data_IF_511029824301
#
_entry.id   IF_511029824301
#
_cell.length_a   1.000
_cell.length_b   1.000
_cell.length_c   1.000
_cell.angle_alpha   90.00
_cell.angle_beta   90.00
_cell.angle_gamma   90.00
#
_symmetry.space_group_name_H-M   'P 1'
#
loop_
_entity.id
_entity.type
_entity.pdbx_description
1 polymer ?
#
# COMPACT_ATOMS: atom_id res chain seq x y z
N UNK A 1 -4.93 5.55 12.11
CA UNK A 1 -5.84 4.37 12.12
C UNK A 1 -4.99 2.98 11.42
N UNK A 2 -5.56 2.00 11.84
CA UNK A 2 -4.64 0.71 11.13
C UNK A 2 -6.10 0.76 9.72
N UNK A 3 -5.32 0.16 8.69
CA UNK A 3 -5.50 -0.44 7.13
C UNK A 3 -4.30 -1.41 6.59
N UNK A 4 -5.12 -2.45 5.80
CA UNK A 4 -4.42 -3.56 5.07
C UNK A 4 -4.31 -2.99 3.75
N UNK A 5 -3.18 -2.63 3.21
CA UNK A 5 -2.73 -2.63 2.04
C UNK A 5 -2.45 -3.54 1.20
N UNK A 6 -3.22 -4.01 -0.09
CA UNK A 6 -2.75 -5.22 -0.80
C UNK A 6 -2.18 -4.55 -1.89
N UNK A 7 -0.98 -4.77 -2.28
CA UNK A 7 -0.24 -4.51 -3.69
C UNK A 7 -0.15 -5.96 -4.74
N UNK A 8 -0.81 -5.77 -6.00
CA UNK A 8 -0.79 -6.94 -7.03
C UNK A 8 0.25 -6.73 -8.02
N UNK A 9 0.15 -7.84 -8.66
CA UNK A 9 0.88 -8.17 -9.91
C UNK A 9 2.16 -7.36 -9.71
N UNK A 10 3.05 -6.17 -10.54
CA UNK A 10 4.31 -5.90 -10.40
C UNK A 10 4.70 -5.30 -9.28
N UNK A 11 3.53 -4.73 -8.47
CA UNK A 11 3.37 -3.62 -7.46
C UNK A 11 4.20 -4.46 -6.15
N UNK A 12 3.51 -5.76 -5.99
CA UNK A 12 3.87 -6.32 -5.04
C UNK A 12 5.76 -6.31 -4.58
N UNK A 13 6.47 -6.24 -5.47
CA UNK A 13 7.72 -6.20 -5.07
C UNK A 13 8.37 -5.00 -4.74
N UNK A 14 6.92 -3.83 -4.48
CA UNK A 14 7.46 -2.50 -3.04
C UNK A 14 7.15 -2.98 -1.95
N UNK A 15 6.61 -4.28 -1.74
CA UNK A 15 6.23 -4.54 -0.32
C UNK A 15 7.31 -5.48 0.25
N UNK A 16 7.42 -5.10 1.55
CA UNK A 16 8.36 -5.87 2.29
C UNK A 16 8.53 -7.29 2.42
N UNK A 17 9.47 -7.86 2.95
CA UNK A 17 9.77 -9.38 2.52
C UNK A 17 8.83 -10.50 3.96
N UNK A 18 8.22 -9.68 4.73
CA UNK A 18 7.28 -9.76 5.56
C UNK A 18 6.20 -9.62 5.37
N UNK A 19 5.38 -10.28 3.95
CA UNK A 19 4.07 -10.22 3.80
C UNK A 19 3.66 -11.72 3.38
N UNK A 20 1.96 -11.69 3.90
CA UNK A 20 1.28 -12.39 3.29
C UNK A 20 0.52 -12.29 1.94
N UNK A 21 0.44 -12.81 0.71
CA UNK A 21 -0.55 -12.50 0.00
C UNK A 21 -0.33 -11.77 -0.56
N UNK A 22 0.55 -10.86 -0.50
CA UNK A 22 0.74 -9.44 -1.22
C UNK A 22 0.23 -8.50 -0.34
N UNK A 23 -0.23 -8.80 0.98
CA UNK A 23 -0.76 -7.75 1.86
C UNK A 23 -0.03 -7.40 2.96
N UNK A 24 0.04 -6.20 3.73
CA UNK A 24 0.30 -5.70 4.95
C UNK A 24 -0.95 -5.09 5.65
N UNK A 25 -0.81 -4.87 6.99
CA UNK A 25 -1.27 -4.36 7.98
C UNK A 25 -0.29 -3.18 8.47
N UNK A 26 -0.72 -2.19 7.92
CA UNK A 26 0.15 -0.72 8.51
C UNK A 26 -0.81 0.08 9.19
N UNK A 27 0.27 0.65 10.29
CA UNK A 27 -0.71 1.94 11.49
C UNK A 27 -0.19 3.35 10.25
N UNK A 28 -1.60 4.25 10.02
CA UNK A 28 -1.36 5.18 9.13
C UNK A 28 -1.83 5.99 9.90
N UNK A 29 -1.21 7.70 9.70
CA UNK A 29 -1.93 8.53 10.32
C UNK A 29 -3.22 8.73 9.57
N UNK A 30 -4.11 9.25 11.11
CA UNK A 30 -5.64 10.32 10.95
C UNK A 30 -5.94 10.52 10.06
N UNK A 31 -5.04 11.37 9.42
CA UNK A 31 -4.91 12.37 8.23
C UNK A 31 -4.53 11.77 7.06
N UNK A 32 -3.82 10.44 6.92
CA UNK A 32 -3.02 9.76 6.24
C UNK A 32 -4.21 9.69 4.83
N UNK A 33 -3.72 9.88 3.52
CA UNK A 33 -4.13 9.94 2.35
C UNK A 33 -3.75 8.80 1.90
N UNK A 34 -4.41 7.76 0.79
CA UNK A 34 -3.63 6.76 -0.06
C UNK A 34 -2.52 7.02 -0.49
N UNK A 35 -2.31 8.56 -0.98
CA UNK A 35 -0.98 9.01 -2.03
C UNK A 35 -0.01 8.93 -1.18
N UNK A 36 0.11 9.21 0.37
CA UNK A 36 0.99 9.72 1.18
C UNK A 36 1.55 8.15 1.93
N UNK A 37 0.34 7.21 1.70
CA UNK A 37 0.89 5.29 2.20
C UNK A 37 1.92 4.82 0.83
N UNK A 38 0.76 5.44 -0.11
CA UNK A 38 1.91 4.33 -1.23
C UNK A 38 3.84 5.55 -1.49
N UNK A 39 3.39 6.71 -1.32
CA UNK A 39 4.88 7.25 -1.42
C UNK A 39 5.50 7.09 -0.52
N UNK A 40 5.12 6.47 1.22
CA UNK A 40 5.75 5.85 1.80
C UNK A 40 6.72 4.75 1.61
N UNK A 41 5.89 3.47 0.79
CA UNK A 41 6.45 2.36 0.05
C UNK A 41 6.91 2.61 -1.45
N UNK A 42 7.60 4.10 -2.10
CA UNK A 42 7.81 4.34 -2.82
C UNK A 42 7.33 3.72 -4.60
N UNK A 43 6.05 3.48 -4.13
CA UNK A 43 4.66 2.95 -5.04
C UNK A 43 4.53 4.21 -5.87
N UNK A 44 4.81 4.24 -7.36
CA UNK A 44 4.11 5.03 -8.36
C UNK A 44 3.39 5.21 -8.76
N UNK A 45 2.29 6.08 -8.49
CA UNK A 45 0.75 6.25 -8.87
C UNK A 45 0.24 6.05 -9.83
N UNK A 46 1.13 6.63 -10.85
CA UNK A 46 0.43 5.92 -11.92
C UNK A 46 0.49 4.60 -12.31
N UNK A 47 0.72 3.84 -11.63
CA UNK A 47 0.89 2.65 -11.42
C UNK A 47 -0.08 2.14 -10.55
N UNK A 48 -0.53 2.77 -10.02
CA UNK A 48 -1.78 2.19 -9.25
C UNK A 48 -3.38 2.79 -9.52
N UNK A 49 -4.09 1.39 -9.30
CA UNK A 49 -5.28 1.90 -9.61
C UNK A 49 -6.17 2.09 -8.41
N UNK A 50 -6.53 2.78 -7.84
CA UNK A 50 -7.28 2.75 -6.54
C UNK A 50 -8.38 2.36 -6.51
N UNK A 51 -8.53 1.24 -5.77
CA UNK A 51 -9.98 0.73 -5.24
C UNK A 51 -10.01 0.32 -4.19
N UNK A 52 -11.22 1.58 -3.55
CA UNK A 52 -11.87 1.30 -2.32
C UNK A 52 -12.75 0.17 -1.75
N UNK A 53 -12.82 -0.84 -0.98
CA UNK A 53 -13.54 -2.16 -0.70
C UNK A 53 -14.24 -1.48 0.84
#
# INVERSE_FOLDING_TARGET
MKITLKLYAMLSTYLPPNTQDNQIDIEVEDNATPASVLAKYMVPPENCHLVLI
#
